data_IF_371585773500
#
_entry.id   IF_371585773500
#
_cell.length_a   1.000
_cell.length_b   1.000
_cell.length_c   1.000
_cell.angle_alpha   90.00
_cell.angle_beta   90.00
_cell.angle_gamma   90.00
#
_symmetry.space_group_name_H-M   'P 1'
#
loop_
_entity.id
_entity.type
_entity.pdbx_description
1 polymer ?
#
# COMPACT_ATOMS: atom_id res chain seq x y z
N UNK A 1 18.15 -11.21 -8.79
CA UNK A 1 18.28 -9.97 -8.43
C UNK A 1 17.91 -10.24 -6.84
N UNK A 2 19.18 -9.85 -5.69
CA UNK A 2 19.37 -10.29 -4.81
C UNK A 2 18.31 -9.18 -3.67
N UNK A 3 17.13 -9.78 -2.98
CA UNK A 3 16.33 -8.62 -2.43
C UNK A 3 16.80 -7.92 -1.14
N UNK A 4 18.43 -8.53 -1.11
CA UNK A 4 18.95 -7.96 0.56
C UNK A 4 19.40 -6.21 0.42
N UNK A 5 18.97 -6.07 -1.03
CA UNK A 5 19.55 -4.44 -0.84
C UNK A 5 18.37 -3.03 -0.58
N UNK A 6 17.60 -3.79 -0.28
CA UNK A 6 16.31 -2.06 -0.13
C UNK A 6 16.37 -1.32 0.92
N UNK A 7 17.25 -1.95 2.20
CA UNK A 7 17.08 -0.87 3.69
C UNK A 7 18.26 -0.37 3.87
N UNK A 8 17.61 0.79 2.49
CA UNK A 8 18.58 2.21 3.11
C UNK A 8 17.55 3.18 3.72
N UNK A 9 17.78 3.41 5.02
CA UNK A 9 17.28 4.16 5.90
C UNK A 9 16.99 5.36 5.00
N UNK A 10 15.33 5.99 4.45
CA UNK A 10 15.35 6.85 4.08
C UNK A 10 14.72 8.29 5.36
N UNK A 11 15.60 9.51 4.80
CA UNK A 11 14.62 10.58 5.37
C UNK A 11 13.14 10.46 5.91
N UNK A 12 12.87 10.32 7.56
CA UNK A 12 11.06 10.09 7.80
C UNK A 12 10.23 11.34 6.87
N UNK A 13 10.94 12.51 6.66
CA UNK A 13 10.39 13.89 6.33
C UNK A 13 9.79 13.77 4.65
N UNK A 14 9.58 13.21 3.92
CA UNK A 14 9.29 12.62 2.37
C UNK A 14 9.06 11.14 2.23
N UNK A 15 8.06 10.80 3.21
CA UNK A 15 7.14 9.22 2.94
C UNK A 15 6.26 9.61 1.39
N UNK A 16 5.96 9.29 0.23
CA UNK A 16 4.76 9.54 0.00
C UNK A 16 3.46 9.39 0.37
N UNK A 17 2.38 9.78 0.35
CA UNK A 17 0.87 9.00 0.69
C UNK A 17 0.69 8.69 -0.32
N UNK A 18 0.39 7.36 -0.37
CA UNK A 18 -0.23 6.33 -1.50
C UNK A 18 -1.65 5.83 -1.27
N UNK A 19 -1.97 6.12 -2.74
CA UNK A 19 -3.35 5.15 -2.45
C UNK A 19 -3.22 4.84 -3.69
N UNK A 20 -4.03 2.67 -3.62
CA UNK A 20 -4.12 2.45 -4.49
C UNK A 20 -5.50 1.85 -4.55
N UNK A 21 -5.85 1.19 -5.93
CA UNK A 21 -7.30 0.92 -6.07
C UNK A 21 -7.18 -0.17 -7.64
N UNK A 22 -7.76 -1.20 -7.48
CA UNK A 22 -7.99 -1.70 -8.37
C UNK A 22 -9.20 -1.14 -9.39
N UNK A 23 -8.93 -1.75 -11.13
CA UNK A 23 -9.91 -1.34 -12.06
C UNK A 23 -11.09 -2.41 -11.84
N UNK A 24 -12.22 -2.13 -11.35
CA UNK A 24 -13.09 -2.99 -11.23
C UNK A 24 -14.76 -2.72 -10.57
N UNK A 25 -15.61 -3.42 -10.92
CA UNK A 25 -16.95 -2.81 -10.12
C UNK A 25 -17.19 -4.20 -9.45
N UNK A 26 -17.44 -4.21 -7.46
CA UNK A 26 -16.87 -3.08 -6.99
C UNK A 26 -15.51 -2.18 -6.92
N UNK A 27 -15.26 -1.46 -7.20
CA UNK A 27 -13.74 -0.90 -6.81
C UNK A 27 -13.35 -1.71 -5.56
N UNK A 28 -11.86 -1.97 -5.99
CA UNK A 28 -11.13 -2.95 -4.99
C UNK A 28 -10.28 -2.00 -4.45
N UNK A 29 -10.16 -1.64 -2.87
CA UNK A 29 -9.24 -0.81 -2.43
C UNK A 29 -8.60 -1.47 -1.10
N UNK A 30 -7.68 -1.12 -0.33
CA UNK A 30 -7.37 -1.80 0.60
C UNK A 30 -6.45 -3.56 0.67
N UNK A 31 -5.58 -3.17 0.25
CA UNK A 31 -5.36 -4.56 -0.52
C UNK A 31 -3.75 -4.99 0.54
N UNK A 32 -3.85 -5.41 1.24
CA UNK A 32 -3.04 -5.90 2.45
C UNK A 32 -1.42 -6.19 1.74
N UNK A 33 -1.50 -6.99 0.93
CA UNK A 33 0.00 -6.94 0.03
C UNK A 33 0.70 -5.74 -0.50
N UNK A 34 -0.37 -4.75 -1.27
CA UNK A 34 -0.15 -3.35 -1.91
C UNK A 34 0.44 -2.63 -0.85
N UNK A 35 -0.24 -2.46 0.42
CA UNK A 35 0.24 -1.93 1.51
C UNK A 35 1.46 -2.31 2.17
N UNK A 36 1.98 -3.92 2.14
CA UNK A 36 3.35 -3.85 2.47
C UNK A 36 4.33 -3.81 1.46
N UNK A 37 4.11 -3.73 0.28
CA UNK A 37 4.62 -3.17 -1.32
C UNK A 37 5.04 -1.97 -0.99
N UNK A 38 4.01 -0.75 -0.09
CA UNK A 38 3.98 0.78 -0.46
C UNK A 38 4.92 0.38 0.56
N UNK A 39 4.78 -0.08 1.93
CA UNK A 39 6.13 0.19 2.90
C UNK A 39 7.37 0.07 2.99
N UNK A 40 7.68 -0.82 1.66
CA UNK A 40 8.41 -1.05 1.74
C UNK A 40 9.64 -0.49 0.31
N UNK A 41 8.82 0.35 -0.58
CA UNK A 41 9.11 1.07 -1.12
C UNK A 41 9.69 2.37 -0.14
N UNK A 42 8.99 2.90 0.59
CA UNK A 42 8.85 3.96 1.51
C UNK A 42 8.05 5.00 1.01
N UNK A 43 7.20 4.44 0.87
CA UNK A 43 5.73 5.19 1.03
C UNK A 43 4.92 4.60 2.28
N UNK A 44 3.70 5.54 1.94
CA UNK A 44 2.45 5.35 3.40
C UNK A 44 1.22 5.25 2.60
N UNK A 45 1.12 4.00 3.40
CA UNK A 45 -0.74 3.77 2.55
C UNK A 45 -1.65 4.38 3.11
N UNK A 46 -2.37 5.03 2.91
CA UNK A 46 -3.35 6.15 3.05
C UNK A 46 -4.70 5.58 3.61
N UNK A 47 -5.06 4.15 3.77
CA UNK A 47 -6.22 3.04 3.84
C UNK A 47 -5.24 2.08 4.80
N UNK A 48 -4.69 2.02 5.59
CA UNK A 48 -4.47 1.00 6.03
C UNK A 48 -5.11 0.30 6.99
N UNK A 49 -6.63 0.85 7.29
CA UNK A 49 -7.39 0.23 7.94
C UNK A 49 -8.15 -0.57 6.97
N UNK A 50 -8.53 -0.48 5.94
CA UNK A 50 -8.97 -1.66 5.05
C UNK A 50 -7.69 -2.55 4.38
N UNK A 51 -6.70 -2.48 4.80
CA UNK A 51 -5.88 -3.49 4.02
C UNK A 51 -5.78 -4.67 4.72
N UNK A 52 -6.47 -4.20 6.26
CA UNK A 52 -6.37 -5.50 7.06
C UNK A 52 -7.74 -6.23 6.92
N UNK A 53 -8.48 -6.16 6.06
CA UNK A 53 -9.47 -6.98 5.40
C UNK A 53 -9.31 -7.16 3.93
N UNK A 54 -9.75 -8.99 3.77
CA UNK A 54 -9.33 -9.44 2.41
C UNK A 54 -10.58 -8.59 1.18
N UNK A 55 -10.09 -8.27 0.35
CA UNK A 55 -10.88 -7.60 -0.12
C UNK A 55 -11.68 -6.42 -0.31
N UNK A 56 -11.05 -4.95 0.58
CA UNK A 56 -12.00 -4.11 0.83
C UNK A 56 -12.76 -4.40 -0.48
N UNK A 57 -14.26 -3.93 -0.24
CA UNK A 57 -15.06 -3.61 -1.73
C UNK A 57 -15.82 -2.13 -1.15
N UNK A 58 -15.26 -0.73 -2.39
CA UNK A 58 -15.81 0.14 -2.01
C UNK A 58 -17.30 0.02 -2.63
N UNK A 59 -18.24 0.06 -2.13
CA UNK A 59 -19.67 -0.04 -2.52
C UNK A 59 -20.92 1.00 -1.92
N UNK A 60 -21.49 1.46 -2.54
CA UNK A 60 -22.41 2.74 -2.15
C UNK A 60 -23.15 2.43 -0.67
#
# INVERSE_FOLDING_TARGET
>A
MRPEKARKEKPKHNRPRVYFEEWGDPMITGIGWVSELTGIAGGEDISPEKAAEPASREGK
#
